data_IF_672516084257
#
_entry.id   IF_672516084257
#
_cell.length_a   1.000
_cell.length_b   1.000
_cell.length_c   1.000
_cell.angle_alpha   90.00
_cell.angle_beta   90.00
_cell.angle_gamma   90.00
#
_symmetry.space_group_name_H-M   'P 1'
#
loop_
_entity.id
_entity.type
_entity.pdbx_description
1 polymer ?
#
# COMPACT_ATOMS: atom_id res chain seq x y z
N UNK A 1 -30.23 -31.63 -49.65
CA UNK A 1 -28.85 -31.04 -49.37
C UNK A 1 -28.18 -29.44 -49.43
N UNK A 2 -28.19 -29.42 -48.26
CA UNK A 2 -27.15 -28.26 -48.07
C UNK A 2 -26.56 -28.48 -46.82
N UNK A 3 -25.37 -28.25 -46.67
CA UNK A 3 -23.98 -28.49 -45.72
C UNK A 3 -24.43 -27.01 -45.15
N UNK A 4 -24.16 -26.57 -43.95
CA UNK A 4 -23.60 -25.46 -43.47
C UNK A 4 -22.10 -25.32 -42.91
N UNK A 5 -21.44 -24.58 -43.02
CA UNK A 5 -20.04 -24.71 -43.15
C UNK A 5 -19.47 -24.36 -41.86
N UNK A 6 -18.50 -24.73 -40.93
CA UNK A 6 -17.88 -24.79 -40.02
C UNK A 6 -17.37 -23.77 -39.23
N UNK A 7 -17.85 -22.36 -38.48
CA UNK A 7 -17.73 -21.00 -38.16
C UNK A 7 -16.31 -21.37 -36.74
N UNK A 8 -15.00 -21.64 -37.46
CA UNK A 8 -13.46 -21.47 -36.81
C UNK A 8 -13.49 -19.85 -36.93
N UNK A 9 -13.39 -19.09 -35.97
CA UNK A 9 -12.92 -18.04 -35.61
C UNK A 9 -12.83 -17.71 -33.97
N UNK A 10 -12.34 -18.58 -33.32
CA UNK A 10 -11.61 -18.11 -32.13
C UNK A 10 -10.49 -17.11 -32.24
N UNK A 11 -11.30 -15.68 -31.95
CA UNK A 11 -10.21 -14.97 -31.74
C UNK A 11 -9.29 -14.86 -30.71
N UNK A 12 -7.87 -14.17 -30.96
CA UNK A 12 -6.84 -14.56 -30.43
C UNK A 12 -7.33 -13.79 -28.71
N UNK A 13 -7.39 -14.41 -27.90
CA UNK A 13 -7.23 -13.96 -26.05
C UNK A 13 -5.90 -13.30 -26.05
N UNK A 14 -5.35 -12.02 -26.15
CA UNK A 14 -4.57 -11.08 -25.61
C UNK A 14 -3.75 -12.18 -24.34
N UNK A 15 -3.11 -12.43 -24.41
CA UNK A 15 -1.71 -12.88 -22.99
C UNK A 15 -1.88 -10.97 -22.70
N UNK A 16 -2.58 -10.60 -21.79
CA UNK A 16 -2.68 -9.66 -20.84
C UNK A 16 -1.60 -10.19 -19.72
N UNK A 17 -0.60 -9.00 -19.93
CA UNK A 17 0.00 -9.74 -18.72
C UNK A 17 -0.09 -8.70 -17.83
N UNK A 18 -1.14 -8.85 -16.66
CA UNK A 18 -1.86 -8.82 -15.60
C UNK A 18 -0.63 -8.08 -14.74
N UNK A 19 -0.16 -7.00 -14.94
CA UNK A 19 1.14 -6.21 -13.93
C UNK A 19 0.50 -6.28 -12.82
N UNK A 20 1.72 -7.10 -12.18
CA UNK A 20 2.04 -7.71 -10.83
C UNK A 20 2.43 -6.06 -10.14
N UNK A 21 1.55 -5.54 -9.52
CA UNK A 21 1.78 -4.47 -8.13
C UNK A 21 2.94 -5.45 -7.58
N UNK A 22 4.74 -4.59 -7.78
CA UNK A 22 5.30 -4.94 -7.15
C UNK A 22 5.57 -3.84 -5.75
N UNK A 23 5.68 -5.26 -4.99
CA UNK A 23 5.31 -4.92 -3.39
C UNK A 23 6.62 -4.02 -3.09
N UNK A 24 6.54 -2.86 -2.51
CA UNK A 24 7.32 -2.18 -1.59
C UNK A 24 8.42 -2.74 -0.74
N UNK A 25 9.29 -3.23 -0.88
CA UNK A 25 9.99 -3.52 -0.28
C UNK A 25 10.72 -2.41 1.49
N UNK A 26 11.02 -2.67 2.40
CA UNK A 26 11.11 -1.86 3.45
C UNK A 26 12.38 -0.83 3.40
N UNK A 27 13.50 -1.30 2.82
CA UNK A 27 14.81 -0.38 2.44
C UNK A 27 14.00 0.82 0.93
N UNK A 28 13.08 0.39 0.19
CA UNK A 28 12.74 1.64 -0.87
C UNK A 28 11.89 2.40 -0.36
N UNK A 29 11.40 2.70 1.33
CA UNK A 29 11.13 3.76 1.85
C UNK A 29 11.70 4.42 2.44
N UNK A 30 11.36 5.86 2.99
CA UNK A 30 12.59 6.95 3.28
C UNK A 30 13.26 5.94 4.23
N UNK A 31 14.51 6.25 4.88
CA UNK A 31 15.05 5.94 5.81
C UNK A 31 15.30 6.51 7.21
N UNK A 32 14.94 5.49 7.89
CA UNK A 32 14.95 5.91 9.37
C UNK A 32 14.68 4.85 10.51
N UNK A 33 14.65 5.46 11.91
CA UNK A 33 14.40 4.88 12.80
C UNK A 33 12.41 4.49 12.80
N UNK A 34 11.97 2.98 13.31
CA UNK A 34 10.52 2.79 12.43
C UNK A 34 10.40 2.45 11.07
N UNK A 35 10.93 2.43 10.13
CA UNK A 35 11.08 2.24 9.36
C UNK A 35 10.01 0.52 8.68
N UNK A 36 10.70 -0.49 9.62
CA UNK A 36 10.66 -1.92 9.35
C UNK A 36 9.58 -2.03 9.94
N UNK A 37 9.10 -1.56 11.21
CA UNK A 37 8.31 -2.22 12.30
C UNK A 37 7.01 -1.34 11.86
N UNK A 38 6.90 -0.08 10.86
CA UNK A 38 5.96 0.62 10.19
C UNK A 38 4.99 -0.02 9.37
N UNK A 39 6.34 -0.43 7.90
CA UNK A 39 6.57 -1.29 6.98
C UNK A 39 5.40 -2.61 6.82
N UNK A 40 6.04 -3.84 8.08
CA UNK A 40 5.19 -4.76 8.42
C UNK A 40 4.21 -4.89 9.02
N UNK A 41 3.85 -3.64 10.16
CA UNK A 41 2.68 -3.68 11.20
C UNK A 41 1.45 -2.87 9.66
N UNK A 42 2.01 -1.78 8.62
CA UNK A 42 1.18 -1.51 8.15
C UNK A 42 0.52 -2.39 6.85
N UNK A 43 1.52 -2.91 6.53
CA UNK A 43 1.35 -4.12 5.13
C UNK A 43 0.83 -5.10 5.49
N UNK A 44 0.63 -5.84 6.55
CA UNK A 44 0.02 -6.74 7.36
C UNK A 44 -1.80 -7.07 6.57
N UNK A 45 -2.40 -6.25 6.50
CA UNK A 45 -3.50 -6.36 5.41
C UNK A 45 -3.61 -5.98 3.97
N UNK A 46 -3.35 -4.85 3.43
CA UNK A 46 -2.62 -4.20 2.28
C UNK A 46 -1.31 -3.74 1.79
N UNK A 47 -1.06 -3.07 0.99
CA UNK A 47 -0.32 -2.65 0.61
C UNK A 47 0.86 -1.27 1.00
N UNK A 48 1.59 -1.30 1.38
CA UNK A 48 2.20 0.13 2.02
C UNK A 48 2.17 1.16 1.23
N UNK A 49 1.62 0.92 -0.21
CA UNK A 49 1.27 1.92 -1.18
C UNK A 49 0.03 2.51 -0.96
N UNK A 50 -0.69 1.85 -0.48
CA UNK A 50 -2.15 2.79 0.01
C UNK A 50 -1.47 3.51 1.12
N UNK A 51 -0.89 3.24 2.00
CA UNK A 51 -0.26 4.08 3.60
C UNK A 51 0.16 5.22 3.08
N UNK A 52 1.23 5.13 2.23
CA UNK A 52 2.39 6.07 1.43
C UNK A 52 1.71 7.19 1.06
N UNK A 53 -0.23 7.08 0.59
CA UNK A 53 -0.11 8.23 -0.12
C UNK A 53 -1.14 8.83 -0.01
N UNK A 54 -1.24 8.88 2.12
CA UNK A 54 -2.51 9.52 3.05
C UNK A 54 -2.17 11.15 3.06
N UNK A 55 -0.31 11.31 3.35
CA UNK A 55 0.28 12.26 3.84
C UNK A 55 -0.77 13.22 4.72
N UNK A 56 -1.14 12.24 5.98
CA UNK A 56 -1.60 13.22 7.35
C UNK A 56 -0.78 13.62 8.43
N UNK A 57 -1.32 14.10 9.00
CA UNK A 57 -0.66 14.62 10.08
C UNK A 57 -0.21 13.34 11.07
N UNK A 58 0.36 14.12 12.51
CA UNK A 58 0.56 12.79 12.94
C UNK A 58 -0.87 12.93 14.05
N UNK A 59 -1.73 13.76 14.21
CA UNK A 59 -2.93 13.73 14.81
C UNK A 59 -4.08 13.18 13.94
N UNK A 60 -3.61 12.72 12.68
CA UNK A 60 -4.63 12.46 11.44
C UNK A 60 -4.35 10.87 11.17
N UNK A 61 -3.32 10.55 11.58
CA UNK A 61 -2.43 9.47 11.44
C UNK A 61 -3.03 8.40 12.92
N UNK A 62 -2.94 9.71 13.80
CA UNK A 62 -3.20 8.49 15.51
C UNK A 62 -4.19 8.32 15.00
N UNK A 63 -5.70 9.22 14.82
CA UNK A 63 -7.12 8.78 14.72
C UNK A 63 -7.52 7.72 13.79
N UNK A 64 -6.21 7.49 12.35
CA UNK A 64 -6.60 6.69 11.44
C UNK A 64 -6.18 5.03 12.29
N UNK A 65 -5.55 4.99 13.07
CA UNK A 65 -4.86 4.27 13.71
C UNK A 65 -5.84 3.11 14.46
N UNK A 66 -6.58 4.18 14.95
CA UNK A 66 -7.89 3.79 16.29
C UNK A 66 -8.79 3.85 15.35
N UNK A 67 -9.19 3.92 14.05
CA UNK A 67 -10.33 3.73 13.37
C UNK A 67 -9.99 2.05 12.63
N UNK A 68 -8.61 2.43 12.89
CA UNK A 68 -8.41 0.57 11.94
C UNK A 68 -8.36 -0.08 12.99
N UNK A 69 -7.76 -0.06 14.16
CA UNK A 69 -8.47 -0.69 14.77
C UNK A 69 -9.83 -1.41 15.34
N UNK A 70 -10.30 -0.39 15.86
CA UNK A 70 -12.16 -0.51 16.08
C UNK A 70 -12.57 -0.83 14.37
N UNK A 71 -12.81 -0.72 13.65
CA UNK A 71 -13.46 -0.54 12.46
C UNK A 71 -12.99 -1.68 11.40
N UNK A 72 -11.82 -1.71 11.58
CA UNK A 72 -10.80 -2.90 10.60
C UNK A 72 -10.64 -3.84 10.70
N UNK A 73 -10.60 -4.25 12.28
CA UNK A 73 -9.93 -5.05 13.08
C UNK A 73 -8.04 -5.38 12.92
N UNK A 74 -7.53 -4.32 13.11
CA UNK A 74 -6.22 -4.04 13.15
C UNK A 74 -5.90 -4.30 14.67
N UNK A 75 -4.94 -5.40 14.72
CA UNK A 75 -4.58 -5.58 16.62
C UNK A 75 -3.99 -4.28 17.40
N UNK A 76 -4.20 -4.57 18.47
CA UNK A 76 -3.70 -3.25 18.92
C UNK A 76 -2.64 -3.06 19.09
N UNK A 77 -1.92 -1.86 19.06
CA UNK A 77 -0.33 -1.64 19.10
C UNK A 77 0.03 -1.42 20.85
N UNK A 78 1.36 -1.74 20.99
CA UNK A 78 1.98 -1.60 22.05
C UNK A 78 1.77 0.58 21.82
N UNK A 79 2.30 0.58 23.29
CA UNK A 79 2.03 2.50 24.01
C UNK A 79 3.67 2.46 22.94
N UNK A 80 4.64 1.88 22.75
CA UNK A 80 5.71 2.19 22.77
C UNK A 80 5.77 2.13 21.22
N UNK A 81 5.70 1.10 20.60
CA UNK A 81 5.36 0.56 19.18
C UNK A 81 4.76 2.03 18.26
N UNK A 82 3.93 1.77 18.85
CA UNK A 82 2.39 3.03 18.49
C UNK A 82 3.27 4.70 18.51
N UNK A 83 3.85 4.84 19.25
CA UNK A 83 4.48 6.01 19.08
C UNK A 83 5.50 6.33 18.13
N UNK A 84 6.20 4.85 18.39
CA UNK A 84 7.60 4.86 16.91
C UNK A 84 6.98 5.05 15.46
N UNK A 85 5.73 3.94 15.18
CA UNK A 85 5.09 4.22 13.68
C UNK A 85 4.45 5.74 13.39
N UNK A 86 3.73 6.04 14.36
CA UNK A 86 3.21 7.24 14.34
C UNK A 86 4.55 8.51 14.17
N UNK A 87 5.68 8.18 14.80
CA UNK A 87 6.65 8.95 14.49
C UNK A 87 7.09 8.99 13.10
N UNK A 88 7.16 7.64 12.64
CA UNK A 88 7.89 7.33 11.25
C UNK A 88 6.97 8.25 10.18
N UNK A 89 5.93 7.90 10.07
CA UNK A 89 4.67 8.14 9.57
C UNK A 89 4.33 9.69 9.07
N UNK A 90 4.15 10.16 10.22
CA UNK A 90 4.18 11.77 9.79
C UNK A 90 5.17 12.48 9.96
N UNK A 91 6.45 11.90 9.99
CA UNK A 91 7.83 12.50 9.26
C UNK A 91 7.65 12.51 7.68
N UNK A 92 7.69 11.20 7.59
CA UNK A 92 8.02 10.67 6.13
C UNK A 92 6.95 10.49 4.83
N UNK A 93 5.76 10.74 5.79
CA UNK A 93 4.38 10.65 4.82
C UNK A 93 3.60 11.21 5.54
N UNK A 94 3.78 12.81 5.70
CA UNK A 94 2.84 14.12 6.10
C UNK A 94 2.04 14.83 5.02
N UNK A 95 1.54 16.15 5.76
CA UNK A 95 0.81 16.73 4.31
C UNK A 95 1.77 17.70 3.67
N UNK A 96 2.98 17.40 3.92
CA UNK A 96 3.89 18.02 2.71
C UNK A 96 4.71 17.30 2.09
N UNK A 97 4.20 15.81 2.51
CA UNK A 97 4.77 14.74 1.45
C UNK A 97 3.82 13.54 1.08
N UNK A 98 2.67 13.70 0.81
CA UNK A 98 1.67 12.92 0.49
C UNK A 98 2.07 11.61 -0.19
N UNK A 99 3.27 11.84 -0.88
CA UNK A 99 3.58 10.66 -2.22
C UNK A 99 4.44 10.78 -2.32
N UNK A 100 5.53 9.47 -1.66
CA UNK A 100 7.09 9.34 -2.00
C UNK A 100 7.28 8.50 -2.75
N UNK A 101 8.40 9.10 -4.15
CA UNK A 101 8.57 8.56 -5.15
C UNK A 101 8.69 6.79 -5.16
N UNK A 102 8.12 5.73 -5.52
CA UNK A 102 8.15 4.97 -6.09
C UNK A 102 9.43 4.73 -7.50
N UNK A 103 10.42 4.58 -7.31
CA UNK A 103 11.73 4.77 -8.88
C UNK A 103 11.35 5.88 -10.08
N UNK A 104 11.99 6.80 -9.29
CA UNK A 104 13.00 7.73 -10.55
C UNK A 104 12.16 8.39 -11.33
N UNK A 105 11.05 8.68 -11.80
CA UNK A 105 10.56 9.31 -12.61
C UNK A 105 9.77 10.34 -12.26
N UNK A 106 9.49 11.34 -12.76
CA UNK A 106 8.88 12.63 -13.22
C UNK A 106 7.41 12.22 -13.20
#
# INVERSE_FOLDING_TARGET
MRAALPALLAAAVLLGDGGRAVAIEPDELPPGRGREETYYTCSACHSFNLVAQQGLSWGDWDELIDWMIEEQGMSELETEERALILEYLSKNFGPDRPFWKQNGNR
#
